data_IF_649616926617
#
_entry.id   IF_649616926617
#
_cell.length_a   1.000
_cell.length_b   1.000
_cell.length_c   1.000
_cell.angle_alpha   90.00
_cell.angle_beta   90.00
_cell.angle_gamma   90.00
#
_symmetry.space_group_name_H-M   'P 1'
#
loop_
_entity.id
_entity.type
_entity.pdbx_description
1 polymer ?
#
# COMPACT_ATOMS: atom_id res chain seq x y z
N UNK A 1 -0.59 17.98 14.61
CA UNK A 1 0.78 17.90 15.43
C UNK A 1 0.90 16.16 15.44
N UNK A 2 0.03 14.82 14.88
CA UNK A 2 -0.10 14.00 14.45
C UNK A 2 0.44 13.54 13.46
N UNK A 3 0.09 14.15 12.42
CA UNK A 3 0.17 13.58 11.21
C UNK A 3 1.40 14.05 10.19
N UNK A 4 2.42 14.95 11.12
CA UNK A 4 3.65 15.70 10.82
C UNK A 4 4.40 14.16 11.37
N UNK A 5 4.03 13.85 12.13
CA UNK A 5 5.19 12.73 13.01
C UNK A 5 5.16 11.19 12.14
N UNK A 6 3.77 11.30 11.40
CA UNK A 6 3.79 9.70 10.53
C UNK A 6 4.51 10.04 9.29
N UNK A 7 4.26 11.63 9.14
CA UNK A 7 5.44 11.87 7.56
C UNK A 7 6.45 11.71 7.43
N UNK A 8 6.91 12.26 8.73
CA UNK A 8 8.33 12.16 8.81
C UNK A 8 9.25 10.58 9.13
N UNK A 9 8.08 9.43 9.79
CA UNK A 9 8.63 8.64 9.99
C UNK A 9 8.67 7.49 8.77
N UNK A 10 7.67 7.70 8.52
CA UNK A 10 7.38 6.69 6.85
C UNK A 10 8.10 7.76 6.19
N UNK A 11 8.87 9.23 5.79
CA UNK A 11 9.85 9.88 4.90
C UNK A 11 11.30 8.88 5.40
N UNK A 12 11.65 8.48 7.02
CA UNK A 12 12.99 8.46 7.05
C UNK A 12 13.30 6.98 6.41
N UNK A 13 11.81 5.87 6.69
CA UNK A 13 12.08 4.48 5.96
C UNK A 13 12.51 3.81 4.74
N UNK A 14 12.47 5.28 4.10
CA UNK A 14 12.30 4.52 2.40
C UNK A 14 13.26 5.69 1.60
N UNK A 15 14.32 5.82 2.48
CA UNK A 15 15.28 6.88 1.02
C UNK A 15 15.72 5.78 0.04
N UNK A 16 15.12 6.21 -1.31
CA UNK A 16 15.38 5.48 -2.63
C UNK A 16 14.55 5.73 -3.33
N UNK A 17 14.86 6.77 -4.24
CA UNK A 17 13.33 7.31 -5.12
C UNK A 17 12.45 6.15 -5.87
N UNK A 18 11.16 7.01 -6.13
CA UNK A 18 10.00 6.37 -7.12
C UNK A 18 8.96 5.46 -6.44
N UNK A 19 9.85 4.33 -5.33
CA UNK A 19 9.23 3.35 -4.31
C UNK A 19 8.30 3.76 -3.57
N UNK A 20 8.93 5.35 -2.83
CA UNK A 20 8.21 6.06 -1.95
C UNK A 20 7.23 6.80 -2.38
N UNK A 21 7.31 7.62 -3.60
CA UNK A 21 6.05 8.26 -3.99
C UNK A 21 4.83 7.73 -4.53
N UNK A 22 4.78 6.06 -4.31
CA UNK A 22 3.67 5.19 -5.04
C UNK A 22 3.23 4.30 -3.49
N UNK A 23 3.87 4.55 -2.92
CA UNK A 23 3.34 3.84 -1.72
C UNK A 23 2.44 4.76 -1.20
N UNK A 24 3.10 6.49 -1.07
CA UNK A 24 2.36 7.82 -0.51
C UNK A 24 1.74 8.05 -0.99
N UNK A 25 1.30 7.94 -2.18
CA UNK A 25 -0.38 8.09 -3.41
C UNK A 25 -1.31 6.85 -2.84
N UNK A 26 -0.68 5.69 -2.69
CA UNK A 26 -1.80 5.17 -2.52
C UNK A 26 -2.50 5.06 -0.90
N UNK A 27 -1.62 5.59 -0.35
CA UNK A 27 -2.04 5.78 1.21
C UNK A 27 -2.50 7.29 1.32
N UNK A 28 -2.70 8.24 0.40
CA UNK A 28 -3.02 9.11 0.11
C UNK A 28 -4.64 9.27 -0.23
N UNK A 29 -5.10 7.60 -0.85
CA UNK A 29 -6.08 7.53 -1.59
C UNK A 29 -7.26 7.14 -0.84
N UNK A 30 -6.62 6.21 0.08
CA UNK A 30 -7.11 4.66 1.48
C UNK A 30 -8.16 6.15 2.03
N UNK A 31 -9.42 5.85 2.80
CA UNK A 31 -10.16 5.95 3.86
C UNK A 31 -8.74 6.07 4.90
N UNK A 32 -9.14 7.71 5.94
CA UNK A 32 -8.62 7.61 6.93
C UNK A 32 -7.79 6.07 8.59
N UNK A 33 -9.03 5.96 8.06
CA UNK A 33 -9.38 4.02 9.15
C UNK A 33 -7.73 3.54 8.34
N UNK A 34 -7.68 3.19 7.37
CA UNK A 34 -7.49 2.24 6.27
C UNK A 34 -5.97 2.88 6.02
N UNK A 35 -5.67 3.96 6.07
CA UNK A 35 -4.21 4.51 5.78
C UNK A 35 -3.51 4.41 7.12
N UNK A 36 -3.95 4.09 8.58
CA UNK A 36 -2.97 3.75 9.86
C UNK A 36 -2.81 2.65 9.59
N UNK A 37 -3.53 1.79 8.95
CA UNK A 37 -3.51 -0.06 9.12
C UNK A 37 -2.80 -0.13 8.20
N UNK A 38 -2.72 0.64 6.62
CA UNK A 38 -1.86 -0.16 5.70
C UNK A 38 -0.13 0.79 5.98
N UNK A 39 -0.69 1.32 6.57
CA UNK A 39 1.18 2.27 6.96
C UNK A 39 1.96 1.39 7.82
N UNK A 40 0.84 1.16 8.84
CA UNK A 40 1.65 0.32 9.97
C UNK A 40 1.63 -1.11 9.43
N UNK A 41 1.02 -1.68 8.64
CA UNK A 41 1.12 -3.36 8.19
C UNK A 41 2.38 -3.51 6.64
N UNK A 42 2.70 -1.90 6.01
CA UNK A 42 3.77 -1.77 5.40
C UNK A 42 5.32 -1.96 6.25
N UNK A 43 5.14 -1.20 7.38
CA UNK A 43 6.48 -1.43 7.98
C UNK A 43 6.58 -2.59 8.88
N UNK A 44 6.07 -3.56 9.05
CA UNK A 44 5.99 -5.02 9.05
C UNK A 44 6.63 -6.33 8.43
N UNK A 45 6.52 -5.43 7.02
CA UNK A 45 6.83 -7.02 5.37
C UNK A 45 7.99 -6.52 5.17
N UNK A 46 8.69 -7.38 4.94
CA UNK A 46 9.89 -7.63 4.20
C UNK A 46 9.69 -6.53 2.83
N UNK A 47 11.49 -6.10 2.74
CA UNK A 47 11.16 -5.41 1.39
C UNK A 47 11.00 -6.51 0.16
N UNK A 48 11.23 -7.75 0.05
CA UNK A 48 10.80 -8.56 -0.85
C UNK A 48 9.49 -8.40 -0.85
N UNK A 49 8.56 -8.68 -0.03
CA UNK A 49 7.06 -9.03 -0.25
C UNK A 49 6.44 -7.48 -0.15
N UNK A 50 7.43 -6.25 0.05
CA UNK A 50 7.15 -5.08 -0.36
C UNK A 50 7.08 -4.69 -2.00
N UNK A 51 8.13 -5.21 -2.69
CA UNK A 51 8.01 -5.26 -3.91
C UNK A 51 7.21 -5.77 -4.64
N UNK A 52 6.29 -7.07 -4.11
CA UNK A 52 4.95 -7.22 -5.58
C UNK A 52 3.63 -6.08 -5.00
N UNK A 53 3.68 -5.78 -3.39
CA UNK A 53 3.10 -4.49 -3.67
C UNK A 53 2.91 -3.40 -4.47
N UNK A 54 4.36 -3.09 -4.39
CA UNK A 54 4.75 -2.11 -5.99
C UNK A 54 4.45 -2.65 -7.08
N UNK A 55 4.87 -3.97 -7.19
CA UNK A 55 4.67 -3.94 -8.71
C UNK A 55 2.95 -4.08 -9.51
N UNK A 56 1.99 -4.61 -8.06
CA UNK A 56 0.69 -4.53 -8.23
C UNK A 56 0.64 -3.29 -8.18
N UNK A 57 0.81 -2.17 -7.70
CA UNK A 57 0.62 -0.32 -7.12
C UNK A 57 0.98 0.46 -8.75
N UNK A 58 2.02 -0.55 -9.40
CA UNK A 58 3.50 -0.28 -10.72
C UNK A 58 2.14 -0.48 -12.12
N UNK A 59 2.45 -1.43 -11.98
CA UNK A 59 1.84 -3.10 -13.15
C UNK A 59 0.29 -3.57 -13.09
N UNK A 60 -0.20 -3.38 -12.11
CA UNK A 60 -1.41 -4.29 -11.62
C UNK A 60 -1.04 -5.47 -11.91
N UNK A 61 0.11 -5.72 -11.69
CA UNK A 61 0.66 -7.53 -11.43
C UNK A 61 -0.50 -7.79 -10.19
N UNK A 62 -0.98 -9.50 -10.36
CA UNK A 62 -1.52 -9.97 -9.44
C UNK A 62 -0.67 -10.31 -8.43
N UNK A 63 -1.00 -9.95 -7.25
CA UNK A 63 0.00 -10.34 -5.88
C UNK A 63 -0.08 -12.13 -5.69
N UNK A 64 0.89 -12.43 -5.82
CA UNK A 64 0.53 -14.04 -5.22
C UNK A 64 0.14 -14.37 -4.14
N UNK A 65 -0.75 -15.51 -4.04
CA UNK A 65 -1.91 -15.09 -2.38
C UNK A 65 -1.29 -15.80 -1.44
N UNK A 66 0.01 -16.67 -1.14
CA UNK A 66 1.06 -16.44 -0.62
C UNK A 66 1.81 -15.05 0.37
N UNK A 67 1.96 -14.08 -0.91
CA UNK A 67 1.90 -12.71 -0.12
C UNK A 67 0.99 -12.29 0.60
N UNK A 68 -0.20 -12.17 -0.34
CA UNK A 68 -1.36 -11.98 0.42
C UNK A 68 -1.76 -12.40 1.41
N UNK A 69 -1.39 -13.59 2.33
CA UNK A 69 -1.42 -14.36 3.35
C UNK A 69 -0.61 -13.80 4.45
N UNK A 70 0.82 -13.35 3.72
CA UNK A 70 1.81 -13.01 4.52
C UNK A 70 1.51 -10.69 5.21
N UNK A 71 0.98 -10.50 4.10
CA UNK A 71 -0.05 -9.22 4.16
C UNK A 71 -0.65 -9.36 5.42
N UNK A 72 -2.04 -10.38 5.24
CA UNK A 72 -2.91 -10.18 6.43
C UNK A 72 -2.42 -10.64 7.75
N UNK A 73 -1.16 -11.72 7.84
CA UNK A 73 -0.51 -11.66 9.29
C UNK A 73 -0.03 -10.63 9.30
N UNK A 74 0.85 -9.09 8.86
CA UNK A 74 0.81 -8.27 9.07
C UNK A 74 0.33 -7.13 9.56
N UNK A 75 -0.72 -7.51 8.51
CA UNK A 75 -2.18 -6.65 9.50
C UNK A 75 -2.18 -7.16 10.83
N UNK A 76 -2.45 -8.26 11.31
CA UNK A 76 -2.92 -8.97 12.73
C UNK A 76 -1.70 -8.76 13.58
N UNK A 77 -0.22 -8.65 12.96
CA UNK A 77 0.97 -8.12 13.72
C UNK A 77 1.26 -6.79 14.06
N UNK A 78 0.47 -5.77 13.23
CA UNK A 78 -0.07 -4.23 13.68
C UNK A 78 -0.52 -3.55 14.75
N UNK A 79 -1.41 -4.99 14.70
CA UNK A 79 -2.14 -4.54 15.63
C UNK A 79 -4.08 -4.37 15.00
N UNK A 80 -4.06 -5.17 13.69
CA UNK A 80 -5.23 -4.27 13.02
C UNK A 80 -5.66 -5.72 12.22
N UNK A 81 -6.37 -6.72 13.27
CA UNK A 81 -6.89 -8.03 12.39
C UNK A 81 -8.38 -8.49 12.20
N UNK A 82 -8.82 -6.81 11.82
CA UNK A 82 -10.07 -7.05 11.16
C UNK A 82 -9.79 -6.53 9.76
N UNK A 83 -8.41 -6.33 9.73
CA UNK A 83 -7.92 -5.18 8.29
C UNK A 83 -7.59 -6.95 7.23
N UNK A 84 -8.02 -6.26 5.95
CA UNK A 84 -7.56 -7.60 5.13
C UNK A 84 -6.83 -6.94 3.67
N UNK A 85 -5.77 -7.44 3.07
CA UNK A 85 -5.34 -7.00 1.60
C UNK A 85 -6.48 -6.55 0.94
N UNK A 86 -7.41 -7.42 0.72
CA UNK A 86 -8.88 -7.36 0.08
C UNK A 86 -9.68 -6.44 0.33
N UNK A 87 -9.54 -5.95 1.82
CA UNK A 87 -10.54 -4.99 2.05
C UNK A 87 -10.11 -3.78 2.50
N UNK A 88 -9.00 -4.04 2.50
CA UNK A 88 -7.45 -2.44 2.71
C UNK A 88 -7.61 -1.87 1.26
N UNK A 89 -7.62 -2.55 0.38
CA UNK A 89 -7.51 -2.22 -1.28
C UNK A 89 -9.40 -2.31 -1.99
N UNK A 90 -10.01 -2.16 -0.91
CA UNK A 90 -11.52 -2.25 -1.54
C UNK A 90 -12.29 -0.91 -2.25
N UNK A 91 -11.46 0.22 -1.12
CA UNK A 91 -12.09 1.35 -1.49
C UNK A 91 -11.00 1.98 -2.65
N UNK A 92 -11.37 1.77 -3.77
CA UNK A 92 -10.74 2.14 -5.01
C UNK A 92 -12.11 2.99 -5.45
N UNK A 93 -13.12 3.10 -4.54
CA UNK A 93 -14.63 3.71 -5.38
C UNK A 93 -14.69 4.70 -5.99
N UNK A 94 -13.45 5.54 -6.48
CA UNK A 94 -13.38 6.35 -8.29
C UNK A 94 -12.15 6.23 -8.48
N UNK A 95 -11.03 5.42 -8.27
CA UNK A 95 -10.09 5.59 -9.02
C UNK A 95 -9.80 4.04 -9.68
N UNK A 96 -10.57 4.47 -11.01
CA UNK A 96 -9.65 3.95 -12.46
C UNK A 96 -8.73 4.14 -12.70
N UNK A 97 -7.86 3.55 -12.54
CA UNK A 97 -6.02 4.09 -12.93
C UNK A 97 -6.16 4.04 -14.49
N UNK A 98 -6.33 5.52 -14.58
CA UNK A 98 -6.25 5.94 -16.14
C UNK A 98 -4.79 6.01 -16.80
N UNK A 99 -4.01 5.52 -16.29
CA UNK A 99 -2.94 5.49 -16.55
C UNK A 99 -2.97 4.57 -18.16
N UNK A 100 -3.13 5.74 -19.36
CA UNK A 100 -2.55 5.38 -20.86
C UNK A 100 -3.19 4.34 -21.10
N UNK A 101 -4.46 4.01 -21.97
CA UNK A 101 -4.33 2.85 -23.33
C UNK A 101 -5.72 3.68 -24.36
N UNK A 102 -4.95 5.04 -24.44
CA UNK A 102 -5.49 5.86 -25.65
C UNK A 102 -3.86 5.50 -26.23
N UNK A 103 -3.36 5.15 -27.36
CA UNK A 103 -4.11 5.15 -28.52
C UNK A 103 -3.88 3.76 -29.48
N UNK A 104 -5.62 3.28 -30.00
CA UNK A 104 -5.87 2.49 -30.76
C UNK A 104 -5.89 3.74 -32.21
N UNK A 105 -5.40 3.45 -32.83
CA UNK A 105 -5.61 4.26 -33.92
C UNK A 105 -5.77 3.11 -35.48
#
# INVERSE_FOLDING_TARGET
MARKVLDEEIAALFYGGVSMSIFVDFLDKLPPNNQIAVGQMLNVLSEDDLGFIEDYLLKGSPIPNNIVMKIDSAFIKAGFPQFTWENCRTDTRNMIYDGWFDEVD
#
